data_IF_205407564959
#
_entry.id   IF_205407564959
#
_cell.length_a   1.000
_cell.length_b   1.000
_cell.length_c   1.000
_cell.angle_alpha   90.00
_cell.angle_beta   90.00
_cell.angle_gamma   90.00
#
_symmetry.space_group_name_H-M   'P 1'
#
loop_
_entity.id
_entity.type
_entity.pdbx_description
1 polymer ?
#
# COMPACT_ATOMS: atom_id res chain seq x y z
N UNK A 1 -37.69 -20.28 -8.38
CA UNK A 1 -37.52 -19.85 -7.10
C UNK A 1 -36.55 -18.51 -7.13
N UNK A 2 -36.29 -17.59 -7.77
CA UNK A 2 -35.30 -16.79 -7.86
C UNK A 2 -34.87 -16.28 -6.80
N UNK A 3 -33.44 -16.32 -6.94
CA UNK A 3 -32.53 -15.84 -5.84
C UNK A 3 -32.74 -14.47 -5.61
N UNK A 4 -33.02 -13.53 -4.59
CA UNK A 4 -32.26 -12.35 -4.24
C UNK A 4 -31.06 -11.51 -3.98
N UNK A 5 -30.93 -10.92 -5.16
CA UNK A 5 -29.80 -10.42 -5.74
C UNK A 5 -29.49 -10.39 -7.05
N UNK A 6 -30.16 -11.84 -7.93
CA UNK A 6 -29.85 -12.00 -9.50
C UNK A 6 -30.29 -10.70 -10.08
N UNK A 7 -31.17 -10.08 -9.76
CA UNK A 7 -32.10 -8.81 -10.51
C UNK A 7 -30.93 -7.79 -11.09
N UNK A 8 -30.40 -7.18 -9.81
CA UNK A 8 -29.38 -5.82 -10.01
C UNK A 8 -28.25 -6.15 -11.25
N UNK A 9 -27.63 -7.60 -11.40
CA UNK A 9 -27.07 -7.87 -11.90
C UNK A 9 -27.15 -8.32 -13.76
N UNK A 10 -28.38 -8.60 -14.02
CA UNK A 10 -28.79 -9.22 -15.27
C UNK A 10 -29.06 -8.47 -15.89
N UNK A 11 -29.38 -6.86 -15.48
CA UNK A 11 -29.37 -5.89 -16.46
C UNK A 11 -27.96 -4.96 -16.72
N UNK A 12 -26.92 -5.35 -16.58
CA UNK A 12 -25.53 -4.90 -16.26
C UNK A 12 -24.79 -5.32 -16.94
N UNK A 13 -23.57 -4.60 -18.03
CA UNK A 13 -22.47 -5.13 -18.89
C UNK A 13 -21.80 -5.82 -18.50
N UNK A 14 -21.12 -6.75 -19.01
CA UNK A 14 -20.28 -7.70 -18.56
C UNK A 14 -19.21 -7.61 -18.18
N UNK A 15 -18.65 -6.31 -18.35
CA UNK A 15 -17.73 -5.70 -17.58
C UNK A 15 -18.09 -4.58 -16.03
N UNK A 16 -19.47 -4.70 -16.17
CA UNK A 16 -19.45 -3.97 -14.52
C UNK A 16 -20.22 -5.37 -13.32
N UNK A 17 -20.30 -6.76 -14.32
CA UNK A 17 -20.61 -7.70 -13.54
C UNK A 17 -18.93 -8.18 -12.99
N UNK A 18 -17.73 -8.32 -13.91
CA UNK A 18 -16.51 -8.59 -13.35
C UNK A 18 -16.28 -7.90 -12.42
N UNK A 19 -16.48 -6.33 -12.23
CA UNK A 19 -16.09 -5.23 -11.39
C UNK A 19 -16.75 -5.63 -10.60
N UNK A 20 -18.31 -5.86 -10.22
CA UNK A 20 -19.10 -6.06 -9.09
C UNK A 20 -18.18 -7.40 -8.25
N UNK A 21 -18.62 -8.91 -9.36
CA UNK A 21 -17.58 -9.70 -8.44
C UNK A 21 -16.50 -9.26 -7.92
N UNK A 22 -15.23 -8.73 -8.65
CA UNK A 22 -13.86 -8.39 -7.99
C UNK A 22 -14.22 -7.80 -6.92
N UNK A 23 -14.82 -6.32 -6.58
CA UNK A 23 -15.54 -5.98 -5.17
C UNK A 23 -15.66 -6.41 -4.14
N UNK A 24 -16.75 -7.51 -4.39
CA UNK A 24 -17.43 -8.61 -3.79
C UNK A 24 -15.91 -9.52 -2.99
N UNK A 25 -15.31 -10.08 -4.25
CA UNK A 25 -13.47 -10.88 -3.33
C UNK A 25 -13.37 -9.81 -2.90
N UNK A 26 -12.52 -8.39 -3.08
CA UNK A 26 -11.92 -7.79 -2.17
C UNK A 26 -12.69 -7.52 -0.77
N UNK A 27 -13.42 -7.44 -0.75
CA UNK A 27 -14.43 -7.11 0.35
C UNK A 27 -14.38 -8.38 1.73
N UNK A 28 -14.09 -9.55 0.85
CA UNK A 28 -14.19 -11.43 1.57
C UNK A 28 -12.88 -11.36 2.09
N UNK A 29 -11.84 -10.96 1.01
CA UNK A 29 -10.69 -11.01 1.38
C UNK A 29 -9.93 -10.08 2.80
N UNK A 30 -10.87 -8.95 3.20
CA UNK A 30 -10.56 -7.94 3.49
C UNK A 30 -11.08 -8.00 4.76
N UNK A 31 -12.34 -9.10 4.85
CA UNK A 31 -12.53 -10.00 6.27
C UNK A 31 -11.87 -10.83 6.84
N UNK A 32 -11.58 -11.72 5.28
CA UNK A 32 -10.87 -12.94 6.39
C UNK A 32 -9.46 -12.58 6.70
N UNK A 33 -8.87 -11.45 5.70
CA UNK A 33 -7.83 -10.60 7.18
C UNK A 33 -7.37 -10.10 8.43
N UNK A 34 -8.90 -9.67 8.33
CA UNK A 34 -9.52 -8.94 9.36
C UNK A 34 -9.60 -10.07 10.81
N UNK A 35 -9.80 -11.17 10.40
CA UNK A 35 -10.48 -12.27 11.03
C UNK A 35 -11.70 -12.75 11.40
N UNK A 36 -12.71 -11.71 10.64
CA UNK A 36 -13.96 -11.90 11.04
C UNK A 36 -15.44 -12.93 9.67
N UNK A 37 -15.76 -13.78 10.54
CA UNK A 37 -16.37 -14.78 10.14
C UNK A 37 -17.66 -14.29 9.45
N UNK A 38 -18.28 -15.22 8.55
CA UNK A 38 -19.52 -14.81 7.87
C UNK A 38 -20.60 -14.51 9.16
N UNK A 39 -20.49 -15.46 9.97
CA UNK A 39 -21.60 -15.71 10.83
C UNK A 39 -21.08 -14.13 12.15
N UNK A 40 -20.01 -13.80 12.14
CA UNK A 40 -19.88 -12.24 12.60
C UNK A 40 -20.13 -11.18 11.99
N UNK A 41 -19.84 -11.36 10.65
CA UNK A 41 -20.55 -10.09 9.58
C UNK A 41 -21.89 -9.77 9.68
N UNK A 42 -22.48 -11.23 9.51
CA UNK A 42 -23.93 -11.24 9.98
C UNK A 42 -24.27 -10.73 11.14
N UNK A 43 -24.15 -10.90 12.45
CA UNK A 43 -24.16 -10.21 13.59
C UNK A 43 -24.61 -8.84 13.68
N UNK A 44 -23.76 -8.20 12.95
CA UNK A 44 -23.20 -7.16 13.13
C UNK A 44 -24.35 -6.17 11.84
N UNK A 45 -24.42 -7.01 10.40
CA UNK A 45 -24.90 -6.39 9.51
C UNK A 45 -27.07 -6.47 9.99
N UNK A 46 -27.13 -7.60 10.58
CA UNK A 46 -28.24 -7.52 11.49
C UNK A 46 -28.93 -6.25 12.72
N UNK A 47 -27.70 -6.01 13.01
CA UNK A 47 -27.36 -4.79 14.45
C UNK A 47 -27.60 -3.66 13.61
N UNK A 48 -27.18 -3.44 11.95
CA UNK A 48 -26.99 -2.28 11.18
C UNK A 48 -28.45 -1.90 10.67
N UNK A 49 -28.99 -2.87 10.44
CA UNK A 49 -31.25 -2.61 10.26
C UNK A 49 -30.72 -2.68 8.77
N UNK A 50 -29.80 -2.55 8.19
CA UNK A 50 -30.02 -2.24 6.68
C UNK A 50 -29.99 -3.36 5.96
N UNK A 51 -30.88 -3.55 4.77
CA UNK A 51 -30.79 -4.81 4.38
C UNK A 51 -29.76 -5.41 3.15
N UNK A 52 -28.95 -4.39 2.47
CA UNK A 52 -28.03 -4.27 2.06
C UNK A 52 -26.59 -5.09 2.84
N UNK A 53 -25.96 -4.74 3.97
CA UNK A 53 -25.10 -5.21 4.89
C UNK A 53 -25.39 -7.35 4.68
N UNK A 54 -26.83 -7.65 5.26
CA UNK A 54 -27.20 -9.00 5.19
C UNK A 54 -27.47 -9.48 4.11
N UNK A 55 -27.57 -9.22 2.78
CA UNK A 55 -27.12 -10.03 1.58
C UNK A 55 -25.59 -10.29 1.43
N UNK A 56 -24.78 -8.77 2.01
CA UNK A 56 -23.66 -9.14 1.51
C UNK A 56 -23.09 -10.63 2.62
N UNK A 57 -23.50 -10.59 3.99
CA UNK A 57 -22.92 -11.48 4.33
C UNK A 57 -23.75 -12.92 3.75
N UNK A 58 -24.64 -13.06 3.76
CA UNK A 58 -25.64 -14.27 2.90
C UNK A 58 -24.20 -14.61 1.67
N UNK A 59 -24.16 -13.75 0.68
CA UNK A 59 -23.04 -13.67 -0.40
C UNK A 59 -21.46 -13.96 -0.13
N UNK A 60 -21.34 -13.55 1.48
CA UNK A 60 -19.50 -14.37 1.88
C UNK A 60 -19.84 -15.68 2.25
N UNK A 61 -21.07 -16.35 3.00
CA UNK A 61 -21.03 -17.34 3.42
C UNK A 61 -21.09 -18.35 2.16
N UNK A 62 -21.69 -18.17 0.98
CA UNK A 62 -21.64 -18.96 -0.35
C UNK A 62 -20.53 -18.97 -0.51
N UNK A 63 -19.69 -18.03 -0.96
CA UNK A 63 -18.36 -17.77 -1.10
C UNK A 63 -17.58 -18.76 -0.48
N UNK A 64 -17.40 -18.73 0.79
CA UNK A 64 -16.63 -20.05 1.43
C UNK A 64 -17.05 -21.32 1.30
N UNK A 65 -18.22 -21.56 1.36
CA UNK A 65 -19.22 -22.55 0.65
C UNK A 65 -18.71 -23.08 -0.35
N UNK A 66 -18.34 -22.17 -1.61
CA UNK A 66 -18.38 -22.54 -2.69
C UNK A 66 -16.54 -23.18 -2.76
N UNK A 67 -15.50 -22.09 -2.35
CA UNK A 67 -14.22 -22.35 -2.03
C UNK A 67 -13.92 -24.18 -1.58
N UNK A 68 -15.13 -24.13 -0.21
CA UNK A 68 -15.14 -26.07 0.06
C UNK A 68 -15.38 -26.81 -0.75
N UNK A 69 -16.51 -26.72 -1.46
CA UNK A 69 -16.90 -27.60 -2.42
C UNK A 69 -15.74 -28.06 -3.38
N UNK A 70 -14.64 -26.65 -3.87
CA UNK A 70 -13.58 -27.24 -4.82
C UNK A 70 -12.27 -27.75 -4.03
N UNK A 71 -12.19 -27.55 -2.34
CA UNK A 71 -10.64 -27.99 -1.97
C UNK A 71 -9.71 -27.05 -2.01
N UNK A 72 -10.49 -25.67 -2.23
CA UNK A 72 -10.15 -24.64 -2.37
C UNK A 72 -9.81 -23.16 -0.91
N UNK A 73 -9.13 -23.00 -0.64
CA UNK A 73 -9.16 -21.68 0.48
C UNK A 73 -8.23 -20.76 0.23
N UNK A 74 -8.25 -19.14 0.31
CA UNK A 74 -7.80 -18.34 0.45
C UNK A 74 -6.43 -18.17 1.25
N UNK A 75 -5.62 -17.49 1.73
CA UNK A 75 -4.68 -17.62 2.05
C UNK A 75 -4.84 -17.30 3.72
N UNK A 76 -5.55 -15.99 3.88
CA UNK A 76 -6.39 -15.45 4.68
C UNK A 76 -7.11 -16.56 5.59
N UNK A 77 -7.84 -17.43 4.77
CA UNK A 77 -8.50 -18.67 4.80
C UNK A 77 -7.88 -19.84 5.89
N UNK A 78 -6.97 -20.01 4.80
CA UNK A 78 -6.50 -21.04 5.73
C UNK A 78 -5.80 -20.28 7.16
N UNK A 79 -5.46 -19.45 7.39
CA UNK A 79 -5.57 -18.77 8.87
C UNK A 79 -6.50 -18.77 9.58
N UNK A 80 -7.88 -18.18 9.20
CA UNK A 80 -8.80 -18.38 9.88
C UNK A 80 -9.34 -19.92 9.90
N UNK A 81 -9.19 -21.17 9.53
CA UNK A 81 -9.27 -22.31 9.59
C UNK A 81 -8.35 -22.73 10.62
N UNK A 82 -7.56 -22.36 11.16
CA UNK A 82 -6.38 -22.35 12.01
C UNK A 82 -6.74 -21.85 13.35
N UNK A 83 -8.01 -20.73 13.24
CA UNK A 83 -8.38 -20.00 14.07
C UNK A 83 -9.71 -20.91 14.97
N UNK A 84 -10.17 -21.54 13.37
CA UNK A 84 -11.37 -22.24 14.04
C UNK A 84 -10.79 -23.48 15.06
N UNK A 85 -9.87 -24.40 14.38
CA UNK A 85 -9.43 -25.42 14.81
C UNK A 85 -8.53 -25.19 16.06
N UNK A 86 -7.79 -24.18 16.74
CA UNK A 86 -7.71 -23.55 17.63
C UNK A 86 -8.81 -22.85 18.57
N UNK A 87 -10.02 -22.81 18.16
CA UNK A 87 -11.26 -21.98 19.13
C UNK A 87 -11.37 -21.01 19.34
N UNK A 88 -10.38 -20.05 18.75
CA UNK A 88 -10.12 -18.42 18.93
C UNK A 88 -11.67 -17.69 18.78
N UNK A 89 -12.04 -18.14 17.73
CA UNK A 89 -13.23 -17.69 16.87
C UNK A 89 -14.82 -17.87 17.87
N UNK A 90 -15.32 -18.82 18.31
CA UNK A 90 -16.37 -19.42 19.61
C UNK A 90 -16.49 -18.62 20.82
N UNK A 91 -17.45 -17.29 20.45
CA UNK A 91 -17.71 -17.10 22.04
C UNK A 91 -18.75 -17.75 22.59
N UNK A 92 -18.55 -18.55 23.39
CA UNK A 92 -19.51 -19.30 24.34
C UNK A 92 -20.24 -20.32 23.63
N UNK A 93 -20.36 -21.36 23.02
CA UNK A 93 -20.82 -22.87 23.28
C UNK A 93 -20.08 -23.68 23.95
N UNK A 94 -20.29 -24.21 25.09
CA UNK A 94 -20.13 -25.43 25.42
C UNK A 94 -20.45 -26.26 25.38
N UNK A 95 -19.60 -27.22 24.45
CA UNK A 95 -19.91 -28.73 23.69
C UNK A 95 -19.28 -29.34 22.55
N UNK A 96 -17.95 -28.40 22.60
CA UNK A 96 -16.77 -28.83 21.42
C UNK A 96 -15.31 -28.32 22.07
N UNK A 97 -15.27 -28.24 23.45
CA UNK A 97 -14.23 -27.79 23.78
C UNK A 97 -12.97 -28.38 24.22
N UNK A 98 -13.38 -30.20 24.00
CA UNK A 98 -12.09 -31.10 24.36
C UNK A 98 -11.24 -31.19 22.99
N UNK A 99 -11.69 -31.05 21.94
CA UNK A 99 -10.67 -31.55 20.45
C UNK A 99 -10.60 -29.98 20.16
N UNK A 100 -11.21 -28.92 20.55
CA UNK A 100 -10.20 -27.56 19.89
C UNK A 100 -8.90 -27.11 20.44
N UNK A 101 -9.31 -27.93 22.11
CA UNK A 101 -8.04 -27.29 22.57
C UNK A 101 -7.00 -28.05 22.70
N UNK A 102 -7.26 -29.53 21.89
CA UNK A 102 -6.20 -29.97 21.56
C UNK A 102 -5.44 -30.09 20.66
N UNK A 103 -5.59 -28.86 19.55
CA UNK A 103 -5.02 -29.16 18.29
C UNK A 103 -3.83 -28.09 18.46
N UNK A 104 -4.08 -26.57 19.29
CA UNK A 104 -3.31 -25.92 19.40
C UNK A 104 -1.77 -26.46 20.57
N UNK A 105 -2.76 -27.05 21.70
CA UNK A 105 -1.78 -28.29 22.70
C UNK A 105 -0.81 -28.90 21.81
N UNK A 106 -1.13 -29.88 20.92
CA UNK A 106 -0.77 -30.86 20.24
C UNK A 106 0.53 -30.33 19.14
N UNK A 107 -0.18 -29.25 18.28
CA UNK A 107 1.07 -28.46 17.45
C UNK A 107 1.92 -27.57 18.30
N UNK A 108 2.00 -27.31 20.03
CA UNK A 108 2.57 -26.51 20.27
C UNK A 108 3.70 -27.43 21.56
N UNK A 109 2.90 -28.58 21.23
CA UNK A 109 3.88 -29.78 22.82
C UNK A 109 5.15 -29.81 23.07
N UNK A 110 6.05 -29.47 21.90
CA UNK A 110 7.62 -29.88 21.60
C UNK A 110 7.96 -28.34 21.52
N UNK A 111 7.71 -27.29 22.04
CA UNK A 111 8.29 -26.07 21.63
C UNK A 111 8.00 -24.95 23.19
N UNK A 112 8.89 -25.14 23.65
CA UNK A 112 9.33 -24.23 25.14
C UNK A 112 8.99 -22.62 24.50
N UNK A 113 9.71 -22.83 23.35
CA UNK A 113 10.14 -21.00 22.92
C UNK A 113 9.56 -20.42 21.92
N UNK A 114 8.78 -19.74 21.76
CA UNK A 114 8.22 -18.70 20.38
C UNK A 114 8.77 -17.41 20.44
N UNK A 115 9.36 -17.60 18.96
CA UNK A 115 9.90 -16.26 18.70
C UNK A 115 9.06 -15.91 17.13
N UNK A 116 8.63 -14.74 17.14
CA UNK A 116 7.92 -13.87 15.99
C UNK A 116 8.80 -12.76 15.81
N UNK A 117 8.89 -12.57 14.59
CA UNK A 117 9.93 -11.67 14.31
C UNK A 117 8.47 -11.02 12.79
N UNK A 118 8.77 -9.72 12.62
CA UNK A 118 8.37 -8.96 11.69
C UNK A 118 6.63 -8.77 11.85
N UNK A 119 6.33 -8.40 13.07
CA UNK A 119 4.75 -8.60 13.50
C UNK A 119 4.32 -7.37 12.83
N UNK A 120 4.37 -6.49 12.05
CA UNK A 120 3.86 -5.50 11.22
C UNK A 120 3.35 -6.16 10.07
N UNK A 121 3.73 -7.06 9.66
CA UNK A 121 3.57 -7.59 8.49
C UNK A 121 2.34 -8.33 8.29
N UNK A 122 2.23 -8.94 9.59
CA UNK A 122 1.29 -10.15 9.99
C UNK A 122 -0.25 -9.33 9.56
N UNK A 123 -1.31 -10.11 9.36
CA UNK A 123 -2.65 -9.93 9.08
C UNK A 123 -3.06 -9.96 10.76
N UNK A 124 -4.04 -9.31 10.95
CA UNK A 124 -4.86 -9.34 11.90
C UNK A 124 -5.32 -10.30 12.29
N UNK A 125 -5.78 -11.29 11.65
CA UNK A 125 -6.01 -13.09 12.16
C UNK A 125 -4.64 -13.74 12.25
N UNK A 126 -3.76 -13.12 11.92
CA UNK A 126 -2.58 -13.85 11.78
C UNK A 126 -2.05 -13.27 13.13
N UNK A 127 -1.63 -12.14 13.57
CA UNK A 127 -1.48 -11.72 14.97
C UNK A 127 -2.53 -12.37 15.99
N UNK A 128 -3.41 -12.85 16.32
CA UNK A 128 -4.40 -13.01 16.88
C UNK A 128 -4.47 -14.81 16.93
N UNK A 129 -4.06 -15.54 15.59
CA UNK A 129 -3.94 -16.70 15.93
C UNK A 129 -2.58 -16.95 16.93
N UNK A 130 -1.17 -15.89 16.39
CA UNK A 130 0.45 -16.56 16.88
C UNK A 130 -0.26 -15.82 18.73
N UNK A 131 -0.89 -15.11 19.22
CA UNK A 131 -1.30 -14.76 20.07
C UNK A 131 -1.44 -15.68 20.94
N UNK A 132 -2.52 -16.49 20.35
CA UNK A 132 -3.45 -17.77 20.73
C UNK A 132 -2.35 -18.72 21.09
N UNK A 133 -1.53 -19.62 19.77
CA UNK A 133 -0.46 -20.52 20.16
C UNK A 133 0.60 -19.65 21.16
N UNK A 134 1.00 -18.91 21.30
CA UNK A 134 2.13 -18.02 22.20
C UNK A 134 1.49 -18.54 23.78
N UNK A 135 0.32 -18.30 23.89
CA UNK A 135 0.03 -18.94 25.32
C UNK A 135 0.07 -20.76 25.89
N UNK A 136 0.26 -21.33 25.17
CA UNK A 136 -0.30 -22.62 25.00
C UNK A 136 0.63 -23.50 26.50
N UNK A 137 0.05 -24.47 26.85
CA UNK A 137 0.69 -24.69 28.37
C UNK A 137 2.26 -25.14 27.79
N UNK A 138 3.00 -26.16 27.04
CA UNK A 138 4.35 -25.69 26.80
C UNK A 138 4.91 -24.67 26.39
N UNK A 139 4.44 -23.59 25.96
CA UNK A 139 5.32 -22.69 25.60
C UNK A 139 5.63 -21.92 27.50
N UNK A 140 7.15 -21.43 27.57
CA UNK A 140 7.69 -21.00 28.74
C UNK A 140 8.06 -19.78 28.49
N UNK A 141 8.18 -19.28 27.25
CA UNK A 141 8.65 -17.95 27.16
C UNK A 141 8.41 -17.80 25.17
N UNK A 142 8.05 -16.35 25.15
CA UNK A 142 8.03 -16.17 23.73
C UNK A 142 8.56 -14.11 23.62
N UNK A 143 9.05 -14.06 22.31
CA UNK A 143 9.45 -12.72 21.99
C UNK A 143 8.85 -12.72 20.82
N UNK A 144 8.46 -11.25 20.75
CA UNK A 144 7.80 -10.82 19.23
C UNK A 144 8.84 -9.60 18.81
N UNK A 145 9.24 -9.38 17.83
CA UNK A 145 9.79 -8.48 16.88
C UNK A 145 8.84 -7.87 15.91
N UNK A 146 8.65 -6.04 16.70
CA UNK A 146 7.69 -5.23 15.78
C UNK A 146 8.69 -3.74 15.06
N UNK A 147 8.29 -3.51 13.79
CA UNK A 147 9.01 -2.43 13.70
C UNK A 147 7.73 -1.37 13.43
N UNK A 148 8.54 -0.08 14.71
CA UNK A 148 8.17 0.75 14.78
C UNK A 148 8.64 1.84 14.05
N UNK A 149 8.03 2.86 13.04
CA UNK A 149 8.80 3.77 12.90
C UNK A 149 9.17 5.35 13.42
N UNK A 150 8.32 5.71 14.32
CA UNK A 150 8.36 6.53 15.33
C UNK A 150 8.55 6.37 16.75
N UNK A 151 9.00 7.32 17.33
CA UNK A 151 9.60 7.23 19.14
C UNK A 151 8.05 7.28 19.54
N UNK A 152 7.34 6.43 20.62
CA UNK A 152 5.83 6.67 20.84
C UNK A 152 4.75 5.90 20.03
N UNK A 153 5.02 5.46 18.43
CA UNK A 153 4.07 4.41 17.84
C UNK A 153 4.32 3.63 18.31
N UNK A 154 3.26 2.92 17.95
CA UNK A 154 2.76 1.24 18.17
C UNK A 154 2.32 0.49 17.44
N UNK A 155 2.92 -0.74 16.65
CA UNK A 155 2.59 -1.80 15.40
C UNK A 155 1.24 -2.03 16.39
N UNK A 156 -0.26 -2.12 15.39
CA UNK A 156 -1.34 -2.64 15.42
C UNK A 156 -1.70 -3.86 16.07
N UNK A 157 -0.45 -4.59 14.86
CA UNK A 157 -0.28 -5.86 15.10
C UNK A 157 0.14 -6.32 16.31
N UNK A 158 1.12 -5.42 16.95
CA UNK A 158 1.93 -5.91 17.92
C UNK A 158 -0.09 -5.82 19.18
N UNK A 159 -0.18 -4.92 19.13
CA UNK A 159 -1.40 -4.58 20.18
C UNK A 159 -2.31 -5.84 20.11
N UNK A 160 -2.55 -6.63 18.72
CA UNK A 160 -3.56 -7.77 18.45
C UNK A 160 -2.87 -8.73 19.71
N UNK A 161 -1.98 -9.02 19.04
CA UNK A 161 -1.08 -10.26 19.33
C UNK A 161 -1.37 -10.35 21.09
N UNK A 162 -0.58 -8.56 21.91
CA UNK A 162 -0.92 -8.62 23.36
C UNK A 162 -2.35 -8.62 24.08
N UNK A 163 -2.87 -8.80 23.65
CA UNK A 163 -4.07 -8.22 23.83
C UNK A 163 -5.38 -10.27 23.82
N UNK A 164 -4.77 -10.91 22.85
CA UNK A 164 -4.85 -12.43 22.60
C UNK A 164 -4.25 -13.38 23.18
N UNK A 165 -3.14 -12.47 23.73
CA UNK A 165 -2.45 -13.95 24.71
C UNK A 165 -3.12 -13.40 26.15
N UNK A 166 -3.25 -12.02 26.40
CA UNK A 166 -3.83 -11.90 27.78
C UNK A 166 -5.23 -12.37 28.00
N UNK A 167 -5.93 -13.11 26.57
CA UNK A 167 -7.79 -13.33 26.51
C UNK A 167 -7.80 -14.96 26.87
N UNK A 168 -6.45 -15.36 25.71
CA UNK A 168 -6.00 -16.91 26.15
C UNK A 168 -5.81 -17.04 27.66
N UNK A 169 -4.62 -16.56 28.26
CA UNK A 169 -4.32 -16.41 29.32
C UNK A 169 -5.23 -16.71 30.35
N UNK A 170 -6.19 -15.54 30.54
CA UNK A 170 -7.78 -15.68 31.20
C UNK A 170 -8.27 -16.81 31.08
N UNK A 171 -8.64 -17.10 29.73
CA UNK A 171 -9.27 -18.20 29.43
C UNK A 171 -8.65 -19.81 30.55
N UNK A 172 -7.55 -19.58 30.04
CA UNK A 172 -6.60 -20.84 30.76
C UNK A 172 -6.66 -21.39 31.71
N UNK A 173 -7.00 -19.97 32.76
CA UNK A 173 -6.69 -19.92 33.89
C UNK A 173 -4.51 -19.64 34.61
N UNK A 174 -4.14 -19.50 33.12
CA UNK A 174 -2.74 -19.02 33.92
C UNK A 174 -2.18 -16.96 33.96
N UNK A 175 -1.62 -16.89 34.61
CA UNK A 175 -1.11 -15.93 34.64
C UNK A 175 0.15 -15.25 33.59
N UNK A 176 -0.22 -14.06 32.74
CA UNK A 176 0.89 -14.02 32.28
C UNK A 176 1.17 -12.36 32.28
N UNK A 177 2.66 -11.70 32.07
CA UNK A 177 2.78 -10.53 32.04
C UNK A 177 3.32 -9.99 30.83
N UNK A 178 3.12 -8.93 29.96
CA UNK A 178 3.54 -8.41 28.79
C UNK A 178 4.42 -7.62 29.47
N UNK A 179 5.50 -7.24 29.01
CA UNK A 179 6.41 -6.26 29.03
C UNK A 179 6.87 -5.47 27.56
N UNK A 180 7.38 -4.35 27.66
CA UNK A 180 7.64 -3.74 26.51
C UNK A 180 8.95 -2.89 26.71
N UNK A 181 10.28 -2.53 26.17
CA UNK A 181 11.02 -1.83 26.22
C UNK A 181 11.91 -1.18 25.00
N UNK A 182 12.99 -1.29 25.32
CA UNK A 182 13.82 -0.23 24.83
C UNK A 182 15.18 -0.25 24.85
N UNK A 183 15.98 -1.01 24.17
CA UNK A 183 17.63 -1.41 24.12
C UNK A 183 18.54 -0.43 22.79
N UNK A 184 19.01 0.87 23.28
CA UNK A 184 20.26 1.54 22.61
C UNK A 184 21.20 0.87 22.27
N UNK A 185 21.64 1.17 20.92
CA UNK A 185 22.81 0.48 20.20
C UNK A 185 23.70 1.11 19.91
N UNK A 186 24.90 0.50 19.53
CA UNK A 186 26.18 1.02 19.13
C UNK A 186 26.38 0.40 18.02
N UNK A 187 27.45 0.54 16.88
CA UNK A 187 27.06 0.48 15.60
C UNK A 187 27.73 -0.98 14.68
N UNK A 188 28.96 -0.86 15.77
CA UNK A 188 29.95 -1.99 15.03
C UNK A 188 29.88 -3.64 15.34
N UNK A 189 28.55 -4.54 15.55
CA UNK A 189 28.74 -5.95 15.63
C UNK A 189 27.63 -6.29 15.10
N UNK A 190 28.07 -7.51 13.79
CA UNK A 190 27.18 -8.55 13.07
C UNK A 190 25.71 -8.68 14.41
N UNK A 191 24.45 -8.29 13.02
CA UNK A 191 23.46 -8.23 13.73
C UNK A 191 22.43 -9.61 14.00
N UNK A 192 22.77 -10.35 13.20
CA UNK A 192 21.90 -11.95 12.77
C UNK A 192 23.01 -12.84 14.55
N UNK A 193 24.19 -12.77 14.75
CA UNK A 193 24.92 -13.20 15.72
C UNK A 193 24.43 -12.25 17.62
N UNK A 194 24.13 -10.85 17.11
CA UNK A 194 23.54 -10.43 18.44
C UNK A 194 21.93 -11.23 18.44
N UNK A 195 21.12 -11.19 17.55
CA UNK A 195 20.06 -11.80 17.43
C UNK A 195 20.09 -13.15 18.04
N UNK A 196 20.87 -13.67 17.77
CA UNK A 196 20.56 -15.15 18.17
C UNK A 196 21.21 -15.15 19.97
N UNK A 197 22.26 -14.75 20.18
CA UNK A 197 22.83 -14.36 21.33
C UNK A 197 22.39 -13.50 21.83
N UNK A 198 20.92 -12.45 21.87
CA UNK A 198 20.28 -12.01 22.51
C UNK A 198 18.99 -12.68 23.10
N UNK A 199 18.84 -13.49 21.88
CA UNK A 199 17.17 -14.22 21.99
C UNK A 199 17.68 -15.36 23.17
N UNK A 200 19.33 -16.15 22.98
CA UNK A 200 19.73 -16.93 23.62
C UNK A 200 19.95 -16.42 25.31
N UNK A 201 20.36 -15.52 25.55
CA UNK A 201 20.53 -14.67 26.45
C UNK A 201 19.08 -14.50 27.06
N UNK A 202 17.82 -14.03 26.68
CA UNK A 202 16.76 -13.95 27.15
C UNK A 202 16.43 -15.17 27.67
N UNK A 203 16.19 -16.27 26.78
CA UNK A 203 15.26 -17.41 26.54
C UNK A 203 16.02 -18.29 27.87
N UNK A 204 17.74 -18.15 28.38
CA UNK A 204 18.23 -19.13 28.93
C UNK A 204 19.05 -18.04 30.10
N UNK A 205 17.71 -17.05 30.42
CA UNK A 205 18.34 -16.40 32.40
C UNK A 205 17.77 -17.84 33.52
N UNK A 206 17.98 -18.38 33.91
CA UNK A 206 17.88 -19.33 34.83
C UNK A 206 17.59 -18.05 35.92
N UNK A 207 16.56 -17.74 36.18
CA UNK A 207 16.07 -17.31 37.43
C UNK A 207 16.76 -17.36 38.45
N UNK A 208 17.51 -16.93 39.30
CA UNK A 208 18.39 -17.70 40.41
C UNK A 208 16.95 -17.24 41.22
N UNK A 209 17.15 -18.55 42.78
CA UNK A 209 15.91 -18.48 43.33
C UNK A 209 16.07 -17.86 44.18
N UNK A 210 14.84 -16.59 44.27
CA UNK A 210 14.59 -16.01 45.54
C UNK A 210 14.14 -14.43 45.06
N UNK A 211 12.87 -14.59 44.62
CA UNK A 211 12.20 -12.94 44.40
C UNK A 211 10.96 -12.92 43.30
N UNK A 212 9.73 -12.89 43.82
CA UNK A 212 8.77 -13.07 42.81
C UNK A 212 8.64 -11.42 42.47
N UNK A 213 8.70 -10.96 40.95
CA UNK A 213 8.23 -10.12 39.71
C UNK A 213 8.80 -10.06 38.45
N UNK A 214 8.45 -9.80 37.42
CA UNK A 214 8.86 -10.34 36.36
C UNK A 214 9.86 -9.78 35.60
N UNK A 215 11.19 -9.86 34.91
CA UNK A 215 11.79 -9.35 34.26
C UNK A 215 11.32 -8.77 32.51
N UNK A 216 11.46 -7.57 32.51
CA UNK A 216 10.71 -6.63 31.65
C UNK A 216 11.43 -7.02 29.77
N UNK A 217 11.15 -6.91 28.94
CA UNK A 217 11.16 -7.01 27.53
C UNK A 217 11.26 -6.06 26.74
N UNK A 218 12.65 -6.27 25.76
CA UNK A 218 13.03 -4.79 24.97
C UNK A 218 13.25 -5.02 22.98
N UNK A 219 13.01 -3.94 22.32
CA UNK A 219 12.54 -4.05 21.20
C UNK A 219 13.15 -3.31 19.83
N UNK A 220 13.98 -3.44 18.83
CA UNK A 220 14.96 -2.84 18.01
C UNK A 220 15.04 -2.95 16.58
N UNK A 221 15.43 -2.08 16.01
CA UNK A 221 15.41 -1.82 14.30
C UNK A 221 17.01 -1.83 13.61
N UNK A 222 16.68 -2.68 12.19
CA UNK A 222 17.84 -2.73 11.38
C UNK A 222 18.03 -3.31 9.94
N UNK A 223 18.33 -2.51 8.48
CA UNK A 223 18.22 -2.68 7.26
C UNK A 223 19.49 -3.35 7.26
N UNK A 224 20.08 -4.73 6.12
CA UNK A 224 20.91 -5.19 5.60
C UNK A 224 20.97 -4.87 4.35
N UNK A 225 22.11 -5.31 3.47
CA UNK A 225 22.30 -5.93 2.19
C UNK A 225 21.57 -7.06 1.25
N UNK A 226 21.17 -8.17 2.50
CA UNK A 226 20.47 -9.08 2.00
C UNK A 226 19.23 -8.94 1.82
N UNK A 227 18.60 -8.43 2.71
CA UNK A 227 17.05 -7.15 2.42
C UNK A 227 16.91 -6.96 1.32
N UNK A 228 17.68 -5.78 0.68
CA UNK A 228 18.26 -5.49 -0.32
C UNK A 228 18.21 -5.94 -1.52
N UNK A 229 18.93 -7.10 -1.81
CA UNK A 229 18.68 -8.90 -2.58
C UNK A 229 17.59 -9.55 -2.59
N UNK A 230 16.56 -9.87 -1.15
CA UNK A 230 15.61 -10.41 -1.16
C UNK A 230 14.20 -9.62 -1.48
N UNK A 231 14.05 -8.27 -1.52
CA UNK A 231 13.25 -7.57 -1.66
C UNK A 231 13.00 -7.50 -3.53
N UNK A 232 14.55 -7.12 -4.05
CA UNK A 232 14.41 -7.54 -5.01
C UNK A 232 14.23 -8.20 -6.00
N UNK A 233 14.53 -9.34 -5.42
CA UNK A 233 13.73 -10.74 -5.98
C UNK A 233 12.63 -10.75 -5.94
N UNK A 234 11.94 -10.53 -4.63
CA UNK A 234 10.32 -10.26 -4.66
C UNK A 234 9.63 -9.48 -5.58
N UNK A 235 10.08 -8.42 -6.15
CA UNK A 235 9.50 -7.76 -7.33
C UNK A 235 10.27 -8.42 -8.27
N UNK A 236 10.73 -8.85 -8.90
CA UNK A 236 10.91 -9.51 -9.81
C UNK A 236 9.97 -10.51 -10.29
N UNK A 237 9.86 -11.07 -8.97
CA UNK A 237 9.02 -12.68 -8.95
C UNK A 237 7.47 -12.03 -8.91
N UNK A 238 7.43 -11.27 -8.49
CA UNK A 238 5.80 -10.04 -8.58
C UNK A 238 5.51 -10.06 -9.91
N UNK A 239 6.71 -9.31 -10.21
CA UNK A 239 6.30 -8.32 -11.98
C UNK A 239 5.94 -9.77 -12.81
N UNK A 240 6.91 -10.92 -12.51
CA UNK A 240 7.16 -12.23 -13.57
C UNK A 240 5.49 -12.57 -13.55
N UNK A 241 5.26 -12.80 -11.95
CA UNK A 241 3.68 -13.33 -11.85
C UNK A 241 2.85 -12.83 -12.48
N UNK A 242 2.45 -11.42 -12.50
CA UNK A 242 1.55 -10.88 -13.08
C UNK A 242 1.64 -10.67 -14.70
N UNK A 243 2.46 -11.24 -15.37
CA UNK A 243 2.68 -10.87 -16.09
C UNK A 243 2.23 -12.53 -16.93
N UNK A 244 0.73 -11.69 -17.74
CA UNK A 244 -0.03 -12.76 -18.57
C UNK A 244 0.51 -13.47 -20.12
N UNK A 245 1.35 -12.51 -20.34
CA UNK A 245 1.97 -12.91 -21.59
C UNK A 245 0.76 -12.70 -22.88
N UNK A 246 0.51 -13.17 -23.65
CA UNK A 246 -0.44 -12.70 -24.86
C UNK A 246 -1.23 -13.30 -24.69
N UNK A 247 -1.90 -14.49 -23.39
CA UNK A 247 -2.68 -15.19 -22.98
C UNK A 247 -4.08 -15.04 -23.05
N UNK A 248 -4.14 -13.04 -22.84
CA UNK A 248 -5.56 -12.30 -22.72
C UNK A 248 -5.55 -11.45 -24.20
N UNK A 249 -5.03 -11.58 -25.54
CA UNK A 249 -4.99 -10.65 -26.05
C UNK A 249 -4.76 -9.14 -25.84
N UNK A 250 -4.30 -8.70 -25.13
CA UNK A 250 -3.72 -7.50 -24.50
C UNK A 250 -2.85 -6.86 -25.27
N UNK A 251 -1.79 -7.78 -25.85
CA UNK A 251 -0.46 -7.00 -26.71
C UNK A 251 -1.65 -7.61 -28.52
N UNK A 252 -0.67 -6.69 -29.06
CA UNK A 252 -0.68 -6.67 -30.21
C UNK A 252 -0.24 -7.88 -31.21
N UNK A 253 0.92 -8.38 -30.71
CA UNK A 253 1.70 -9.80 -31.67
C UNK A 253 2.60 -10.46 -30.06
N UNK A 254 3.36 -11.33 -29.94
CA UNK A 254 3.60 -12.10 -29.00
C UNK A 254 5.15 -11.41 -29.05
N UNK A 255 5.67 -10.59 -30.08
CA UNK A 255 6.69 -9.92 -30.36
C UNK A 255 6.64 -8.35 -29.29
N UNK A 256 5.30 -8.09 -29.32
CA UNK A 256 5.00 -6.50 -28.29
C UNK A 256 5.00 -7.16 -26.92
N UNK A 257 4.43 -8.02 -26.68
CA UNK A 257 4.47 -9.19 -25.27
C UNK A 257 5.93 -9.10 -24.69
N UNK A 258 6.73 -9.71 -25.49
CA UNK A 258 8.09 -9.71 -25.35
C UNK A 258 8.99 -8.51 -25.29
N UNK A 259 8.60 -7.63 -26.01
CA UNK A 259 9.45 -6.47 -26.05
C UNK A 259 9.34 -6.01 -24.83
N UNK A 260 7.79 -5.81 -24.70
CA UNK A 260 7.42 -4.76 -23.08
C UNK A 260 7.91 -5.42 -21.86
N UNK A 261 7.65 -7.04 -21.98
CA UNK A 261 8.03 -7.57 -20.85
C UNK A 261 9.77 -7.35 -20.54
N UNK A 262 10.39 -7.27 -21.64
CA UNK A 262 11.60 -6.68 -21.29
C UNK A 262 12.26 -5.62 -20.74
N UNK A 263 11.49 -4.70 -21.35
CA UNK A 263 11.42 -2.88 -21.29
C UNK A 263 10.96 -2.99 -19.53
N UNK A 264 10.16 -3.48 -19.37
CA UNK A 264 9.37 -3.85 -18.05
C UNK A 264 10.50 -4.30 -17.28
N UNK A 265 11.10 -5.00 -17.69
CA UNK A 265 12.21 -5.66 -16.14
C UNK A 265 13.05 -4.95 -16.16
N UNK A 266 13.65 -4.16 -17.43
CA UNK A 266 14.58 -3.24 -17.27
C UNK A 266 14.49 -2.01 -16.24
N UNK A 267 13.32 -1.69 -16.84
CA UNK A 267 12.38 -0.18 -15.66
C UNK A 267 12.71 -0.61 -14.16
N UNK A 268 12.28 -2.12 -13.78
CA UNK A 268 12.11 -2.48 -12.69
C UNK A 268 13.53 -2.40 -12.12
N UNK A 269 14.49 -2.98 -13.04
CA UNK A 269 15.78 -3.00 -12.42
C UNK A 269 16.41 -1.79 -12.24
N UNK A 270 16.33 -0.63 -12.85
CA UNK A 270 16.72 0.41 -12.88
C UNK A 270 15.98 1.54 -11.53
N UNK A 271 15.08 0.98 -11.38
CA UNK A 271 14.03 1.80 -10.28
C UNK A 271 14.50 1.31 -8.84
N UNK A 272 14.96 0.21 -8.93
CA UNK A 272 15.44 -0.86 -7.47
C UNK A 272 16.92 -0.42 -7.53
N UNK A 273 17.59 -0.06 -8.65
CA UNK A 273 19.30 0.22 -8.36
C UNK A 273 19.05 1.92 -7.80
N UNK A 274 18.20 2.88 -8.74
CA UNK A 274 17.86 4.23 -8.03
C UNK A 274 17.37 4.57 -6.76
N UNK A 275 16.67 3.26 -6.31
CA UNK A 275 16.34 3.20 -5.14
C UNK A 275 17.34 3.00 -3.81
N UNK A 276 18.02 2.24 -4.14
CA UNK A 276 19.35 1.54 -3.13
C UNK A 276 20.90 2.51 -3.40
N UNK A 277 20.67 3.66 -4.18
CA UNK A 277 21.49 4.30 -4.80
C UNK A 277 21.03 5.75 -4.23
N UNK A 278 20.21 6.28 -3.89
CA UNK A 278 20.19 7.22 -2.97
C UNK A 278 20.86 7.51 -1.57
N UNK A 279 21.77 8.48 -1.78
CA UNK A 279 22.47 9.04 -0.73
C UNK A 279 21.95 9.65 0.25
N UNK A 280 21.17 10.33 -0.09
CA UNK A 280 20.15 11.69 1.17
C UNK A 280 19.11 10.96 1.30
N UNK A 281 18.54 9.70 0.89
CA UNK A 281 17.55 9.21 1.68
C UNK A 281 18.13 8.64 3.20
N UNK A 282 17.24 9.28 3.96
CA UNK A 282 17.45 8.58 5.41
C UNK A 282 16.01 7.76 5.70
N UNK A 283 15.26 8.07 5.28
CA UNK A 283 13.93 6.89 5.59
C UNK A 283 12.83 7.01 4.56
N UNK A 284 11.80 5.84 4.07
CA UNK A 284 11.03 5.73 3.24
C UNK A 284 9.80 5.88 4.78
N UNK A 285 9.28 7.21 4.52
CA UNK A 285 8.31 7.67 5.31
C UNK A 285 6.84 7.12 5.45
N UNK A 286 6.47 7.28 4.59
CA UNK A 286 5.01 6.50 3.67
C UNK A 286 5.62 6.02 2.25
N UNK A 287 4.42 4.89 1.96
CA UNK A 287 4.27 4.17 0.49
C UNK A 287 2.78 4.43 0.02
N UNK A 288 2.27 4.80 -1.11
CA UNK A 288 0.66 4.96 -1.11
C UNK A 288 0.01 5.39 0.07
N UNK A 289 0.17 6.44 1.02
CA UNK A 289 -0.72 6.66 1.84
C UNK A 289 -1.60 8.33 1.20
N UNK A 290 -2.92 7.52 1.69
CA UNK A 290 -4.34 7.73 1.70
C UNK A 290 -4.16 9.83 2.41
N UNK A 291 -4.57 10.53 1.53
CA UNK A 291 -5.08 11.90 2.28
C UNK A 291 -6.16 11.98 2.12
N UNK A 292 -6.80 12.63 2.94
CA UNK A 292 -7.94 13.66 2.86
C UNK A 292 -8.49 14.86 3.94
N UNK A 293 -8.33 16.06 3.59
CA UNK A 293 -9.03 17.22 4.37
C UNK A 293 -10.31 18.37 3.76
N UNK A 294 -10.74 18.82 4.65
CA UNK A 294 -11.08 19.48 4.16
C UNK A 294 -10.97 21.12 3.16
N UNK A 295 -10.99 21.28 1.79
CA UNK A 295 -10.65 22.69 1.37
C UNK A 295 -11.57 24.11 1.64
N UNK A 296 -11.51 24.83 2.53
CA UNK A 296 -12.69 25.50 2.82
C UNK A 296 -12.91 26.68 2.04
N UNK A 297 -11.94 27.34 1.12
CA UNK A 297 -12.21 28.32 0.10
C UNK A 297 -12.59 27.73 -1.05
N UNK A 298 -13.21 26.42 -1.17
CA UNK A 298 -13.93 25.37 -2.40
C UNK A 298 -15.25 25.03 -1.30
N UNK A 299 -15.05 24.53 -0.26
CA UNK A 299 -16.00 23.98 0.36
C UNK A 299 -16.35 22.46 -0.01
N UNK A 300 -14.78 22.07 0.04
CA UNK A 300 -15.17 20.64 -0.86
C UNK A 300 -13.72 19.89 0.21
N UNK A 301 -13.64 18.42 0.23
CA UNK A 301 -12.98 17.59 0.38
C UNK A 301 -11.90 17.24 -0.62
N UNK A 302 -11.26 17.49 -0.42
CA UNK A 302 -9.73 17.20 -1.37
C UNK A 302 -9.32 15.72 -0.76
N UNK A 303 -9.64 14.86 -1.80
CA UNK A 303 -8.90 13.22 -1.71
C UNK A 303 -7.60 12.90 -2.25
N UNK A 304 -7.26 11.94 -2.10
CA UNK A 304 -5.83 11.32 -3.07
C UNK A 304 -5.06 10.60 -1.91
N UNK A 305 -4.04 10.39 -2.76
CA UNK A 305 -2.63 9.18 -2.34
C UNK A 305 -1.40 9.67 -3.04
N UNK A 306 -0.77 9.79 -1.82
CA UNK A 306 0.70 10.07 -2.35
C UNK A 306 1.32 8.59 -2.82
N UNK A 307 1.92 8.90 -3.78
CA UNK A 307 2.92 7.44 -4.20
C UNK A 307 4.13 7.33 -3.19
N UNK A 308 4.59 8.38 -2.58
CA UNK A 308 5.62 7.95 -1.90
C UNK A 308 6.28 9.44 -1.15
N UNK A 309 6.53 8.92 0.20
CA UNK A 309 7.07 10.42 1.12
C UNK A 309 8.39 9.86 1.48
N UNK A 310 9.58 10.37 1.13
CA UNK A 310 10.61 10.47 2.13
C UNK A 310 11.13 10.91 2.82
N UNK A 311 11.83 10.87 3.84
CA UNK A 311 12.77 11.50 4.89
C UNK A 311 14.15 11.79 4.22
N UNK A 312 14.69 12.83 4.00
CA UNK A 312 15.75 13.08 3.41
C UNK A 312 17.02 14.38 4.29
N UNK A 313 18.05 13.77 4.32
CA UNK A 313 19.26 14.52 4.62
C UNK A 313 19.06 15.63 4.23
N UNK A 314 19.21 16.75 4.80
CA UNK A 314 19.20 18.20 4.81
C UNK A 314 20.51 18.18 4.09
N UNK A 315 21.06 19.28 2.70
CA UNK A 315 22.13 19.72 2.28
C UNK A 315 23.05 20.78 2.38
N UNK A 316 22.43 21.29 3.72
CA UNK A 316 22.97 22.35 4.83
C UNK A 316 24.08 21.95 5.49
N UNK A 317 24.30 19.98 5.72
CA UNK A 317 25.21 19.62 6.56
C UNK A 317 24.68 19.89 8.08
N UNK A 318 24.16 20.40 8.47
CA UNK A 318 23.62 20.70 9.79
C UNK A 318 23.08 19.63 10.33
N UNK A 319 22.79 18.25 9.83
CA UNK A 319 22.35 17.09 10.62
C UNK A 319 20.91 17.16 10.43
N UNK A 320 20.14 18.28 9.57
CA UNK A 320 18.69 18.53 9.29
C UNK A 320 17.92 17.50 8.59
N UNK A 321 16.49 16.83 8.87
CA UNK A 321 16.30 16.34 7.63
C UNK A 321 14.92 16.97 7.39
N UNK A 322 14.29 16.61 5.41
CA UNK A 322 13.61 17.00 4.86
C UNK A 322 12.72 16.10 4.48
N UNK A 323 10.93 16.46 4.55
CA UNK A 323 9.96 15.83 3.67
C UNK A 323 10.07 15.92 1.90
N UNK A 324 10.68 14.94 1.50
CA UNK A 324 10.13 15.11 -0.50
C UNK A 324 9.10 13.74 -0.75
N UNK A 325 8.62 14.73 -1.44
CA UNK A 325 7.02 13.37 -1.72
C UNK A 325 8.10 12.87 -3.31
N UNK A 326 7.56 11.97 -3.80
CA UNK A 326 8.70 11.16 -4.85
C UNK A 326 7.39 10.60 -5.66
N UNK A 327 6.63 11.16 -6.63
CA UNK A 327 5.65 10.94 -7.66
C UNK A 327 6.28 9.81 -8.56
N UNK A 328 5.87 8.77 -9.04
CA UNK A 328 6.79 7.86 -10.40
C UNK A 328 5.84 7.71 -11.58
N UNK A 329 6.28 8.16 -12.58
CA UNK A 329 5.88 8.03 -13.83
C UNK A 329 6.35 7.04 -14.87
N UNK A 330 6.00 6.56 -15.34
CA UNK A 330 6.15 5.30 -16.56
C UNK A 330 6.59 5.71 -17.67
N UNK A 331 7.50 5.44 -18.44
CA UNK A 331 7.68 5.88 -19.81
C UNK A 331 7.96 4.91 -21.07
N UNK A 332 7.37 3.71 -21.14
CA UNK A 332 7.83 2.47 -21.56
C UNK A 332 7.88 3.33 -22.93
N UNK A 333 7.37 4.23 -23.80
CA UNK A 333 7.74 4.32 -25.24
C UNK A 333 9.15 4.85 -25.49
N UNK A 334 9.99 5.22 -24.45
CA UNK A 334 11.45 5.64 -24.74
C UNK A 334 11.47 7.17 -25.61
N UNK A 335 10.52 7.65 -25.51
CA UNK A 335 11.03 9.12 -25.96
C UNK A 335 11.60 9.86 -24.89
N UNK A 336 12.02 10.88 -25.23
CA UNK A 336 13.11 11.38 -24.52
C UNK A 336 11.67 12.31 -24.04
N UNK A 337 11.52 12.98 -22.48
CA UNK A 337 11.03 13.83 -21.62
C UNK A 337 11.76 14.77 -21.02
N UNK A 338 11.06 16.23 -21.01
CA UNK A 338 12.08 17.57 -20.32
C UNK A 338 10.62 18.00 -18.95
N UNK A 339 11.37 16.37 -18.43
CA UNK A 339 11.40 16.35 -16.96
C UNK A 339 11.15 17.45 -16.04
N UNK A 340 12.26 18.58 -16.11
CA UNK A 340 12.09 19.78 -15.23
C UNK A 340 10.82 20.49 -15.67
N UNK A 341 10.91 20.44 -17.27
CA UNK A 341 9.18 21.11 -17.63
C UNK A 341 7.97 20.75 -16.71
N UNK A 342 8.30 19.61 -17.19
CA UNK A 342 6.94 18.44 -16.66
C UNK A 342 6.39 18.93 -15.23
N UNK A 343 7.52 18.94 -14.30
CA UNK A 343 7.55 18.92 -12.84
C UNK A 343 7.24 20.36 -12.44
N UNK A 344 7.53 21.32 -12.99
CA UNK A 344 7.40 22.70 -12.99
C UNK A 344 6.22 23.09 -13.52
N UNK A 345 5.09 22.42 -14.60
CA UNK A 345 4.43 22.64 -14.52
C UNK A 345 3.49 21.73 -13.95
N UNK A 346 3.65 20.75 -13.41
CA UNK A 346 2.58 20.15 -12.59
C UNK A 346 1.97 20.52 -11.64
N UNK A 347 0.55 20.52 -11.73
CA UNK A 347 -0.77 20.54 -10.65
C UNK A 347 -0.49 19.78 -9.75
N UNK A 348 -0.69 18.52 -10.19
CA UNK A 348 -0.49 16.88 -9.17
C UNK A 348 0.49 17.19 -8.24
N UNK A 349 1.77 17.78 -8.49
CA UNK A 349 2.73 18.00 -7.85
C UNK A 349 2.55 19.21 -6.30
N UNK A 350 1.76 20.30 -6.98
CA UNK A 350 1.61 21.08 -6.41
C UNK A 350 0.36 20.71 -5.26
N UNK A 351 -0.19 20.01 -5.48
CA UNK A 351 -1.37 19.75 -4.90
C UNK A 351 -0.89 18.79 -3.52
N UNK A 352 -0.26 18.03 -4.24
CA UNK A 352 0.10 16.73 -3.35
C UNK A 352 1.24 17.83 -2.11
N UNK A 353 2.07 18.41 -2.55
CA UNK A 353 2.89 19.25 -1.26
C UNK A 353 1.75 20.00 -0.22
N UNK A 354 0.95 20.54 -1.18
CA UNK A 354 -0.63 21.53 -0.36
C UNK A 354 -1.33 20.61 0.74
N UNK A 355 -1.49 19.52 -0.01
CA UNK A 355 -2.26 18.23 0.96
C UNK A 355 -0.88 18.01 1.71
N UNK A 356 0.09 17.71 2.05
CA UNK A 356 1.20 17.48 3.04
C UNK A 356 1.14 18.48 3.96
N UNK A 357 1.05 19.35 3.67
CA UNK A 357 1.45 20.64 4.71
C UNK A 357 -0.27 20.46 5.49
N UNK A 358 -0.95 20.48 4.85
CA UNK A 358 -2.24 20.18 5.48
C UNK A 358 -2.25 19.18 6.28
N UNK A 359 -2.25 17.78 6.10
CA UNK A 359 -2.07 16.65 6.56
C UNK A 359 -1.19 16.77 7.88
N UNK A 360 -0.22 16.82 7.66
CA UNK A 360 0.95 17.03 8.62
C UNK A 360 1.53 18.28 9.46
N UNK A 361 0.88 19.26 9.06
CA UNK A 361 1.13 20.42 9.71
C UNK A 361 2.35 21.39 9.33
N UNK A 362 3.12 20.96 8.38
CA UNK A 362 4.21 21.65 7.71
C UNK A 362 4.44 21.59 6.46
N UNK A 363 5.22 22.11 5.72
CA UNK A 363 5.67 22.06 4.63
C UNK A 363 6.89 20.99 4.62
N UNK A 364 6.37 19.94 2.69
CA UNK A 364 7.39 19.45 2.62
C UNK A 364 8.89 20.41 2.01
N UNK A 365 9.96 19.75 2.13
CA UNK A 365 11.30 20.81 1.02
C UNK A 365 10.98 20.77 -0.42
N UNK A 366 10.11 19.73 -0.87
CA UNK A 366 9.12 19.69 -2.19
C UNK A 366 8.85 18.63 -2.53
N UNK A 367 8.72 18.07 -3.74
CA UNK A 367 8.47 17.10 -4.84
C UNK A 367 9.00 16.79 -5.95
N UNK A 368 9.37 15.59 -5.85
CA UNK A 368 10.34 14.99 -7.12
C UNK A 368 9.27 14.02 -7.70
N UNK A 369 9.31 14.47 -9.42
CA UNK A 369 8.71 13.80 -10.56
C UNK A 369 9.69 12.95 -11.07
N UNK A 370 9.82 11.44 -11.06
CA UNK A 370 10.48 10.51 -11.51
C UNK A 370 9.69 9.66 -12.12
N UNK A 371 10.76 9.32 -13.26
CA UNK A 371 10.57 8.33 -14.70
C UNK A 371 11.23 7.15 -14.06
N UNK A 372 9.73 6.39 -14.58
CA UNK A 372 10.44 4.51 -14.48
C UNK A 372 10.60 4.67 -15.86
N UNK A 373 11.45 3.88 -16.64
CA UNK A 373 12.14 3.24 -17.60
C UNK A 373 12.22 4.84 -18.51
N UNK A 374 12.36 4.35 -19.77
CA UNK A 374 13.23 5.50 -21.03
C UNK A 374 14.25 5.52 -20.92
N UNK A 375 15.25 4.67 -20.43
CA UNK A 375 16.77 4.98 -20.60
C UNK A 375 17.23 3.32 -21.46
N UNK A 376 16.57 3.31 -22.64
CA UNK A 376 16.54 2.15 -23.62
C UNK A 376 17.67 2.20 -24.32
N UNK A 377 17.77 3.42 -25.08
CA UNK A 377 19.02 3.79 -26.05
C UNK A 377 20.37 3.44 -25.48
N UNK A 378 20.88 3.32 -23.85
CA UNK A 378 22.16 3.72 -23.47
C UNK A 378 22.54 1.98 -23.84
N UNK A 379 21.46 1.12 -23.72
CA UNK A 379 22.07 -0.27 -23.27
C UNK A 379 23.09 -0.84 -25.12
N UNK A 380 23.44 -0.05 -26.21
CA UNK A 380 23.90 -0.55 -27.06
C UNK A 380 25.18 -0.13 -27.22
N UNK A 381 25.93 0.33 -26.23
CA UNK A 381 27.64 0.42 -26.43
C UNK A 381 27.80 -0.42 -25.18
N UNK A 382 28.82 -1.23 -25.21
CA UNK A 382 29.68 -1.79 -24.44
C UNK A 382 30.62 -0.96 -23.99
N UNK A 383 30.36 0.20 -23.29
CA UNK A 383 31.12 1.18 -22.35
C UNK A 383 30.65 1.57 -21.89
N UNK A 384 31.48 0.81 -20.09
CA UNK A 384 31.71 1.05 -18.67
C UNK A 384 29.65 1.65 -18.46
N UNK A 385 29.61 0.49 -17.73
CA UNK A 385 28.24 0.75 -16.55
C UNK A 385 28.40 2.28 -15.81
N UNK A 386 28.32 3.49 -16.45
CA UNK A 386 28.42 4.42 -15.49
C UNK A 386 27.40 4.19 -14.39
N UNK A 387 27.95 4.05 -13.07
CA UNK A 387 27.57 3.90 -11.78
C UNK A 387 26.90 5.58 -12.27
N UNK A 388 25.62 5.73 -12.48
CA UNK A 388 24.81 7.41 -12.78
C UNK A 388 25.46 7.67 -11.10
N UNK A 389 26.67 8.12 -11.03
CA UNK A 389 26.76 8.97 -9.88
C UNK A 389 25.55 9.52 -9.65
N UNK A 390 24.63 9.60 -8.17
CA UNK A 390 24.02 10.34 -7.82
C UNK A 390 24.10 11.75 -7.86
N UNK A 391 24.45 12.20 -9.68
CA UNK A 391 24.18 13.47 -9.50
C UNK A 391 22.83 14.18 -8.85
N UNK A 392 22.73 14.83 -8.17
CA UNK A 392 22.07 16.07 -8.14
C UNK A 392 21.73 17.36 -9.15
N UNK A 393 20.97 16.29 -10.55
CA UNK A 393 20.13 17.23 -11.18
C UNK A 393 18.60 17.25 -10.81
N UNK A 394 18.76 18.34 -10.24
CA UNK A 394 17.36 19.18 -9.89
C UNK A 394 15.98 18.76 -10.79
N UNK A 395 16.86 17.70 -12.36
CA UNK A 395 15.37 17.33 -12.97
C UNK A 395 14.61 16.98 -12.52
N UNK A 396 13.44 17.67 -12.74
CA UNK A 396 12.02 16.51 -12.05
C UNK A 396 11.85 17.52 -10.84
N UNK A 397 11.99 18.07 -9.85
CA UNK A 397 12.59 18.41 -8.30
C UNK A 397 11.94 20.22 -8.85
N UNK A 398 10.62 19.96 -7.90
CA UNK A 398 9.55 21.18 -7.06
C UNK A 398 10.01 21.71 -6.20
N UNK A 399 10.58 22.93 -5.64
CA UNK A 399 10.65 23.33 -4.50
C UNK A 399 9.01 23.65 -3.83
N UNK A 400 8.93 23.48 -2.50
CA UNK A 400 7.88 24.31 -2.26
C UNK A 400 7.71 25.45 -1.76
N UNK A 401 6.77 26.17 -2.17
CA UNK A 401 6.78 27.71 -2.25
C UNK A 401 5.01 28.02 -2.24
N UNK A 402 4.74 29.14 -1.09
CA UNK A 402 3.62 29.62 -0.94
C UNK A 402 2.63 29.68 -2.05
N UNK A 403 3.67 30.44 -3.52
CA UNK A 403 3.03 30.79 -4.59
C UNK A 403 2.21 29.61 -5.25
N UNK A 404 3.20 28.40 -5.26
CA UNK A 404 2.71 26.60 -5.29
C UNK A 404 1.65 25.87 -4.78
N UNK A 405 1.40 26.41 -3.36
CA UNK A 405 0.33 26.00 -2.39
C UNK A 405 -0.94 26.96 -2.99
N UNK A 406 -0.19 28.35 -3.54
CA UNK A 406 -1.70 29.13 -3.84
C UNK A 406 -1.72 28.39 -5.30
N UNK A 407 -1.52 28.21 -5.88
CA UNK A 407 -1.40 27.72 -7.62
C UNK A 407 -2.65 26.34 -7.27
N UNK A 408 -2.57 25.64 -6.35
CA UNK A 408 -2.98 24.60 -5.98
C UNK A 408 -4.77 24.60 -5.47
N UNK A 409 -4.79 25.63 -4.66
CA UNK A 409 -5.85 26.15 -4.06
C UNK A 409 -6.64 27.04 -5.15
N UNK A 410 -6.20 27.53 -5.98
CA UNK A 410 -6.85 28.25 -6.96
C UNK A 410 -7.22 27.02 -8.31
N UNK A 411 -6.51 26.09 -8.40
CA UNK A 411 -7.24 25.19 -9.49
C UNK A 411 -8.57 24.41 -8.79
N UNK A 412 -8.41 23.87 -7.59
CA UNK A 412 -9.48 23.41 -6.54
C UNK A 412 -10.59 24.19 -6.60
N UNK A 413 -10.75 25.62 -6.48
CA UNK A 413 -11.28 26.56 -6.02
C UNK A 413 -12.38 26.59 -7.70
N UNK A 414 -11.22 27.08 -8.51
CA UNK A 414 -11.89 27.24 -9.85
C UNK A 414 -12.40 25.87 -10.66
N UNK A 415 -11.82 24.86 -10.10
CA UNK A 415 -12.99 23.23 -10.58
C UNK A 415 -14.12 23.03 -9.71
N UNK A 416 -14.19 23.55 -8.36
CA UNK A 416 -15.05 22.97 -7.90
C UNK A 416 -16.28 24.19 -8.23
N UNK A 417 -16.05 25.62 -8.53
CA UNK A 417 -17.09 26.63 -8.99
C UNK A 417 -17.47 26.02 -9.96
N UNK A 418 -16.51 25.90 -11.13
CA UNK A 418 -17.43 25.47 -12.45
C UNK A 418 -18.13 24.27 -12.38
N UNK A 419 -17.56 23.08 -11.71
CA UNK A 419 -18.53 21.89 -11.64
C UNK A 419 -19.93 22.60 -11.16
N UNK A 420 -20.16 23.34 -9.90
CA UNK A 420 -21.40 23.57 -9.07
C UNK A 420 -22.04 24.38 -9.75
N UNK A 421 -21.24 25.11 -10.92
CA UNK A 421 -22.51 26.14 -11.78
C UNK A 421 -22.75 25.32 -13.23
N UNK A 422 -22.27 24.14 -13.73
CA UNK A 422 -22.70 23.47 -14.86
C UNK A 422 -22.07 23.54 -15.72
N UNK A 423 -20.57 24.41 -15.87
CA UNK A 423 -19.65 25.02 -16.24
C UNK A 423 -19.14 23.28 -17.24
N UNK A 424 -19.45 23.25 -17.75
CA UNK A 424 -18.73 22.23 -18.87
C UNK A 424 -18.31 22.53 -20.23
N UNK A 425 -17.75 23.62 -20.19
CA UNK A 425 -17.38 23.73 -22.10
C UNK A 425 -16.12 23.77 -22.02
N UNK A 426 -15.95 22.69 -23.03
CA UNK A 426 -14.84 22.33 -23.73
C UNK A 426 -14.38 23.02 -23.89
N UNK A 427 -12.34 23.03 -23.31
CA UNK A 427 -11.24 23.76 -23.56
C UNK A 427 -10.07 22.78 -23.64
N UNK A 428 -10.15 22.42 -25.01
CA UNK A 428 -9.24 21.56 -25.72
C UNK A 428 -7.71 21.87 -25.88
N UNK A 429 -7.02 21.32 -26.02
CA UNK A 429 -5.85 21.13 -25.93
C UNK A 429 -4.94 20.29 -27.05
N UNK A 430 -3.95 20.07 -27.94
CA UNK A 430 -3.95 18.99 -28.68
C UNK A 430 -3.03 18.04 -27.64
N UNK A 431 -2.66 18.12 -26.96
CA UNK A 431 -1.78 16.89 -26.06
C UNK A 431 -3.12 15.90 -25.20
N UNK A 432 -4.36 16.66 -24.94
CA UNK A 432 -5.51 16.42 -24.17
C UNK A 432 -6.46 15.44 -24.54
N UNK A 433 -6.52 16.29 -25.82
CA UNK A 433 -7.23 15.63 -27.11
C UNK A 433 -7.37 14.47 -27.44
N UNK A 434 -5.77 14.51 -28.12
CA UNK A 434 -5.09 13.24 -28.86
C UNK A 434 -5.50 11.53 -27.92
N UNK A 435 -5.62 12.04 -26.70
CA UNK A 435 -5.89 10.73 -26.08
C UNK A 435 -7.82 11.02 -24.83
N UNK A 436 -8.36 11.80 -25.59
CA UNK A 436 -9.41 12.09 -24.72
C UNK A 436 -9.88 10.64 -25.44
N UNK A 437 -11.03 10.15 -24.70
CA UNK A 437 -12.06 8.94 -24.92
C UNK A 437 -13.49 9.70 -25.66
N UNK A 438 -13.59 10.98 -25.45
CA UNK A 438 -14.67 11.70 -25.47
C UNK A 438 -14.66 12.88 -26.97
N UNK A 439 -13.49 12.63 -27.15
CA UNK A 439 -12.93 13.73 -28.68
C UNK A 439 -13.85 13.38 -30.10
N UNK A 440 -14.10 11.75 -30.24
CA UNK A 440 -14.67 11.20 -31.47
C UNK A 440 -16.65 11.41 -31.36
N UNK A 441 -16.75 11.39 -29.71
CA UNK A 441 -18.24 10.71 -29.58
C UNK A 441 -18.71 11.97 -29.18
N UNK A 442 -18.35 12.56 -27.90
CA UNK A 442 -19.35 13.27 -26.83
C UNK A 442 -19.15 15.08 -27.03
N UNK A 443 -17.43 14.65 -27.48
CA UNK A 443 -17.10 16.33 -27.53
C UNK A 443 -17.29 17.38 -28.60
N UNK A 444 -18.34 18.22 -28.06
CA UNK A 444 -18.49 19.30 -29.31
C UNK A 444 -17.97 20.34 -29.51
N UNK A 445 -17.00 20.56 -28.87
CA UNK A 445 -15.64 20.93 -29.25
C UNK A 445 -15.70 20.61 -31.43
N UNK A 446 -15.85 21.48 -31.82
CA UNK A 446 -16.12 21.65 -33.47
C UNK A 446 -14.26 21.27 -33.73
N UNK A 447 -13.89 19.75 -34.07
CA UNK A 447 -12.91 19.59 -34.57
C UNK A 447 -13.32 19.86 -36.64
N UNK A 448 -13.56 21.57 -36.64
CA UNK A 448 -13.83 21.85 -37.71
C UNK A 448 -12.36 22.52 -38.02
N UNK A 449 -11.91 21.65 -39.08
CA UNK A 449 -11.04 22.59 -40.00
C UNK A 449 -11.77 23.86 -40.95
N UNK A 450 -13.01 24.14 -40.63
CA UNK A 450 -14.17 25.13 -40.65
C UNK A 450 -13.97 26.22 -39.89
N UNK A 451 -13.07 26.47 -38.44
CA UNK A 451 -12.97 27.27 -38.09
C UNK A 451 -11.30 28.34 -38.07
N UNK A 452 -10.45 27.79 -39.29
CA UNK A 452 -9.45 28.06 -39.48
C UNK A 452 -9.31 29.15 -40.77
N UNK A 453 -10.52 28.46 -41.71
CA UNK A 453 -11.12 29.26 -42.54
C UNK A 453 -11.50 30.46 -42.05
N UNK A 454 -12.61 30.48 -41.42
CA UNK A 454 -13.47 31.20 -40.93
C UNK A 454 -12.50 32.74 -40.31
N UNK A 455 -11.38 32.57 -39.45
CA UNK A 455 -10.60 32.98 -39.10
C UNK A 455 -9.40 33.82 -39.86
N UNK A 456 -9.17 33.36 -41.12
CA UNK A 456 -8.27 33.64 -42.16
C UNK A 456 -9.47 34.41 -43.22
N UNK A 457 -10.92 33.95 -43.42
CA UNK A 457 -11.78 34.74 -44.45
C UNK A 457 -11.76 36.61 -43.67
N UNK A 458 -11.72 35.74 -42.28
CA UNK A 458 -11.91 37.49 -41.07
C UNK A 458 -10.68 38.62 -41.72
N UNK A 459 -9.81 37.95 -41.34
CA UNK A 459 -8.34 38.52 -41.71
C UNK A 459 -8.22 38.94 -42.87
N UNK A 460 -8.76 38.35 -44.06
CA UNK A 460 -8.78 39.11 -45.68
C UNK A 460 -9.57 40.46 -45.99
N UNK A 461 -10.97 39.40 -45.30
CA UNK A 461 -11.71 40.60 -45.02
C UNK A 461 -11.45 42.31 -44.62
N UNK A 462 -10.90 42.13 -43.03
CA UNK A 462 -10.48 43.47 -42.63
C UNK A 462 -9.23 43.97 -43.71
N UNK A 463 -8.44 43.34 -44.00
CA UNK A 463 -7.50 43.98 -44.62
C UNK A 463 -8.23 44.76 -46.22
N UNK A 464 -8.67 44.22 -47.06
CA UNK A 464 -9.43 44.73 -48.10
C UNK A 464 -10.32 45.89 -47.97
N UNK A 465 -10.84 46.60 -46.58
CA UNK A 465 -11.03 47.83 -46.23
C UNK A 465 -10.26 48.66 -45.45
N UNK A 466 -8.79 48.44 -45.75
CA UNK A 466 -7.95 49.59 -45.44
C UNK A 466 -7.54 50.39 -46.76
#
# INVERSE_FOLDING_TARGET
MELPGASRLAASSTLQRRKGVLDLLQLFRLLEREGVTPEQYATVAIASGEQAPQELAETYRKYQELLMQHNATSWDGLVMDALELCGVQKGSVVEQEATTNDFSREVLKEYTDVVVDDVQRMTPAMATLVGHLCDQPSVQSSASFSRVLLDGDECPQTRILEQQILKTASCTGRERSVARLALETDEMADKRAKMKAFAKQILTQEADISTPAPIPLKCWNFVTQEMKTHAASEAEETFMRAWVGDGYGLFTSKEQASFLLERGMMALWEFIETHYGDVQLKEIVHVEKDFSFHVPEANVELRGVWDRIDRVSSRTGDGSSSFVIKEFKSNMGGAERNMRKLADDSLQLKMYMYAFRKVFGEAPYGAKLQQIGGNYNEASKPSRRRISRAGNDDNGFVHFSEEAAQEAVDAIVEVALGLRRGDFEPKPSFVECAFCPYAGSACHFATDDASHERQSARRAGEAAQR
#
